data_IF_121677176862
#
_entry.id   IF_121677176862
#
_cell.length_a   1.000
_cell.length_b   1.000
_cell.length_c   1.000
_cell.angle_alpha   90.00
_cell.angle_beta   90.00
_cell.angle_gamma   90.00
#
_symmetry.space_group_name_H-M   'P 1'
#
loop_
_entity.id
_entity.type
_entity.pdbx_description
1 polymer ?
#
# COMPACT_ATOMS: atom_id res chain seq x y z
N UNK A 1 3.95 -27.96 -23.29
CA UNK A 1 2.95 -26.83 -22.60
C UNK A 1 4.07 -26.59 -21.70
N UNK A 2 5.30 -25.64 -22.01
CA UNK A 2 6.24 -24.98 -20.74
C UNK A 2 4.71 -23.91 -20.09
N UNK A 3 4.89 -23.75 -18.71
CA UNK A 3 4.78 -22.87 -18.31
C UNK A 3 4.96 -21.27 -19.00
N UNK A 4 4.70 -20.19 -19.16
CA UNK A 4 4.90 -18.63 -19.44
C UNK A 4 6.32 -18.65 -18.53
N UNK A 5 7.25 -18.15 -19.41
CA UNK A 5 7.98 -17.79 -17.82
C UNK A 5 7.57 -16.60 -17.22
N UNK A 6 8.02 -16.09 -15.93
CA UNK A 6 7.59 -15.17 -14.94
C UNK A 6 8.43 -13.87 -15.38
N UNK A 7 8.43 -13.04 -16.63
CA UNK A 7 8.99 -12.35 -16.84
C UNK A 7 8.11 -11.19 -16.29
N UNK A 8 8.53 -10.08 -15.45
CA UNK A 8 8.12 -8.64 -15.64
C UNK A 8 7.84 -7.92 -13.91
N UNK A 9 8.01 -9.26 -12.78
CA UNK A 9 7.66 -8.73 -11.90
C UNK A 9 9.19 -7.65 -11.10
N UNK A 10 9.09 -6.63 -11.20
CA UNK A 10 9.94 -6.17 -10.54
C UNK A 10 9.77 -6.42 -8.93
N UNK A 11 11.34 -6.69 -8.32
CA UNK A 11 10.89 -6.97 -6.63
C UNK A 11 10.69 -5.70 -6.21
N UNK A 12 9.57 -5.24 -4.49
CA UNK A 12 9.97 -4.74 -4.01
C UNK A 12 11.10 -3.75 -3.95
N UNK A 13 12.48 -4.86 -3.41
CA UNK A 13 13.52 -4.55 -2.82
C UNK A 13 14.43 -3.81 -3.92
N UNK A 14 14.15 -4.45 -5.39
CA UNK A 14 14.82 -3.74 -6.25
C UNK A 14 14.30 -2.57 -6.57
N UNK A 15 12.84 -1.70 -6.46
CA UNK A 15 12.06 -0.61 -6.43
C UNK A 15 12.91 0.05 -5.68
N UNK A 16 13.15 -0.43 -4.35
CA UNK A 16 13.45 0.88 -3.41
C UNK A 16 14.97 0.50 -3.37
N UNK A 17 15.59 0.20 -3.37
CA UNK A 17 17.00 0.73 -3.54
C UNK A 17 17.46 1.66 -4.82
N UNK A 18 16.44 1.63 -6.04
CA UNK A 18 16.38 2.59 -7.04
C UNK A 18 15.68 3.85 -6.42
N UNK A 19 15.17 3.68 -5.31
CA UNK A 19 14.77 5.39 -5.16
C UNK A 19 15.76 5.96 -4.47
N UNK A 20 15.66 7.31 -4.14
CA UNK A 20 16.41 8.53 -3.53
C UNK A 20 16.68 7.90 -2.25
N UNK A 21 15.48 7.80 -1.74
CA UNK A 21 16.24 7.49 0.02
C UNK A 21 16.11 6.01 0.42
N UNK A 22 15.29 4.97 -0.74
CA UNK A 22 15.10 3.83 -0.49
C UNK A 22 15.98 2.98 -0.15
N UNK A 23 17.13 2.80 -0.88
CA UNK A 23 18.32 2.08 -0.75
C UNK A 23 18.92 2.32 0.63
N UNK A 24 18.76 3.46 1.27
CA UNK A 24 18.90 4.08 2.88
C UNK A 24 18.22 2.67 3.30
N UNK A 25 16.96 2.59 3.56
CA UNK A 25 15.31 2.63 3.96
C UNK A 25 15.68 0.88 4.43
N UNK A 26 16.18 0.30 2.92
CA UNK A 26 16.84 -1.59 2.72
C UNK A 26 18.40 -1.60 3.79
N UNK A 27 19.31 -0.75 4.52
CA UNK A 27 20.50 -1.14 4.72
C UNK A 27 20.20 -1.07 6.15
N UNK A 28 21.19 -2.29 6.52
CA UNK A 28 21.41 -2.63 8.17
C UNK A 28 21.03 -1.82 8.98
N UNK A 29 20.35 -0.71 9.35
CA UNK A 29 20.54 0.72 10.49
C UNK A 29 19.08 -0.18 11.50
N UNK A 30 19.88 0.93 12.70
CA UNK A 30 18.98 1.22 13.74
C UNK A 30 17.64 1.45 13.40
N UNK A 31 16.63 1.14 14.33
CA UNK A 31 14.85 1.86 13.76
C UNK A 31 15.24 3.14 13.94
N UNK A 32 15.48 3.68 14.97
CA UNK A 32 15.22 5.33 14.66
C UNK A 32 16.13 5.81 13.97
N UNK A 33 17.46 5.16 13.02
CA UNK A 33 17.82 5.71 11.68
C UNK A 33 17.19 5.37 10.89
N UNK A 34 16.34 4.59 10.53
CA UNK A 34 14.91 4.20 9.41
C UNK A 34 13.72 5.16 9.69
N UNK A 35 13.85 4.70 10.79
CA UNK A 35 12.24 6.59 11.04
C UNK A 35 12.91 7.62 10.00
N UNK A 36 13.87 8.32 10.47
CA UNK A 36 14.43 9.25 10.14
C UNK A 36 14.94 9.23 8.23
N UNK A 37 15.00 8.57 8.00
CA UNK A 37 15.22 7.84 6.50
C UNK A 37 13.40 8.17 5.96
N UNK A 38 12.77 7.55 6.70
CA UNK A 38 11.34 7.11 5.93
C UNK A 38 10.51 8.91 6.31
N UNK A 39 10.81 9.72 7.24
CA UNK A 39 10.56 10.92 7.46
C UNK A 39 11.06 11.70 6.84
N UNK A 40 12.22 11.54 5.90
CA UNK A 40 12.75 12.73 4.70
C UNK A 40 12.09 12.17 3.52
N UNK A 41 11.70 10.68 3.34
CA UNK A 41 11.54 10.07 2.13
C UNK A 41 10.08 10.61 1.85
N UNK A 42 9.17 10.62 2.84
CA UNK A 42 7.59 10.87 2.78
C UNK A 42 7.08 11.34 2.25
N UNK A 43 7.41 12.47 1.46
CA UNK A 43 7.16 13.66 1.17
C UNK A 43 7.14 13.08 -0.47
N UNK A 44 8.02 12.41 -1.11
CA UNK A 44 7.99 12.03 -2.19
C UNK A 44 8.28 10.20 -1.96
N UNK A 45 8.04 9.74 -1.24
CA UNK A 45 7.94 8.39 -0.94
C UNK A 45 7.15 8.08 -2.69
N UNK A 46 6.06 8.07 -2.45
CA UNK A 46 4.76 7.60 -3.45
C UNK A 46 5.51 7.34 -5.15
N UNK A 47 5.71 9.27 -5.38
CA UNK A 47 6.29 9.60 -6.64
C UNK A 47 7.51 8.23 -6.98
N UNK A 48 8.38 8.47 -6.28
CA UNK A 48 9.68 7.76 -5.94
C UNK A 48 9.20 6.18 -6.60
N UNK A 49 8.60 5.62 -5.93
CA UNK A 49 8.27 4.06 -6.30
C UNK A 49 7.51 4.38 -7.10
N UNK A 50 6.40 5.00 -7.81
CA UNK A 50 5.74 4.69 -8.50
C UNK A 50 7.01 5.52 -9.81
N UNK A 51 7.51 5.83 -9.81
CA UNK A 51 8.34 6.24 -11.33
C UNK A 51 9.70 5.34 -11.34
N UNK A 52 9.85 4.26 -10.62
CA UNK A 52 10.39 3.11 -10.35
C UNK A 52 9.43 1.94 -10.53
N UNK A 53 8.69 2.09 -11.35
CA UNK A 53 7.89 0.72 -11.56
C UNK A 53 6.79 -0.16 -10.43
N UNK A 54 6.84 0.60 -9.38
CA UNK A 54 6.41 0.02 -8.11
C UNK A 54 4.59 -0.81 -8.36
N UNK A 55 4.46 -1.55 -9.11
CA UNK A 55 3.04 -2.60 -9.42
C UNK A 55 2.52 -2.85 -8.29
N UNK A 56 2.97 -3.28 -7.08
CA UNK A 56 2.26 -3.68 -6.26
C UNK A 56 0.93 -3.16 -5.51
N UNK A 57 1.10 -2.18 -5.11
CA UNK A 57 -0.52 -1.27 -5.19
C UNK A 57 -1.76 -1.46 -5.65
N UNK A 58 -1.46 -0.99 -7.23
CA UNK A 58 -2.85 -1.40 -8.13
C UNK A 58 -3.32 -2.74 -8.07
N UNK A 59 -2.17 -4.31 -8.05
CA UNK A 59 -2.59 -5.24 -8.16
C UNK A 59 -3.08 -5.93 -7.12
N UNK A 60 -2.34 -5.40 -6.06
CA UNK A 60 -3.03 -5.56 -4.25
C UNK A 60 -4.45 -4.53 -4.43
N UNK A 61 -5.09 -3.62 -4.67
CA UNK A 61 -6.04 -3.66 -4.47
C UNK A 61 -7.04 -3.97 -5.22
N UNK A 62 -6.88 -4.60 -6.74
CA UNK A 62 -7.14 -5.37 -7.27
C UNK A 62 -7.95 -6.79 -6.76
N UNK A 63 -6.75 -7.30 -6.42
CA UNK A 63 -7.13 -8.44 -5.50
C UNK A 63 -7.92 -8.85 -3.74
N UNK A 64 -7.60 -7.27 -3.34
CA UNK A 64 -8.34 -7.09 -2.41
C UNK A 64 -9.46 -7.26 -2.30
N UNK A 65 -10.26 -6.02 -3.67
CA UNK A 65 -11.46 -5.97 -4.12
C UNK A 65 -11.90 -7.16 -4.35
N UNK A 66 -11.45 -8.03 -5.39
CA UNK A 66 -12.26 -9.29 -5.81
C UNK A 66 -12.33 -10.25 -4.51
N UNK A 67 -11.98 -10.29 -3.65
CA UNK A 67 -12.16 -11.32 -2.63
C UNK A 67 -12.85 -10.52 -1.50
N UNK A 68 -12.97 -9.23 -1.20
CA UNK A 68 -14.35 -8.65 -0.82
C UNK A 68 -15.63 -9.15 -1.27
N UNK A 69 -15.47 -8.70 -3.07
CA UNK A 69 -16.60 -8.84 -3.65
C UNK A 69 -17.27 -10.50 -3.55
N UNK A 70 -16.50 -11.43 -3.48
CA UNK A 70 -16.83 -12.66 -3.27
C UNK A 70 -17.45 -13.13 -2.43
N UNK A 71 -16.41 -12.64 -1.07
CA UNK A 71 -17.09 -12.53 0.35
C UNK A 71 -18.56 -11.81 0.38
N UNK A 72 -19.38 -10.80 -0.02
CA UNK A 72 -20.14 -9.82 -0.47
C UNK A 72 -21.43 -10.68 -1.15
N UNK A 73 -20.69 -11.55 -2.25
CA UNK A 73 -22.16 -11.83 -2.72
C UNK A 73 -22.54 -13.60 -2.56
N UNK A 74 -21.09 -14.34 -1.99
CA UNK A 74 -21.34 -15.48 -1.85
C UNK A 74 -21.45 -15.63 -0.31
N UNK A 75 -21.08 -14.91 -0.15
CA UNK A 75 -21.57 -15.11 1.78
C UNK A 75 -22.58 -14.18 2.38
N UNK A 76 -23.14 -13.55 1.40
CA UNK A 76 -24.12 -12.76 1.63
C UNK A 76 -24.06 -11.30 2.61
N UNK A 77 -22.56 -11.18 3.08
CA UNK A 77 -21.97 -10.54 4.50
C UNK A 77 -22.69 -8.67 4.03
N UNK A 78 -23.75 -7.98 4.47
CA UNK A 78 -24.08 -6.76 4.41
C UNK A 78 -23.31 -6.17 5.36
N UNK A 79 -22.48 -6.80 6.37
CA UNK A 79 -21.90 -5.41 7.38
C UNK A 79 -20.72 -4.99 6.96
N UNK A 80 -20.24 -4.00 6.64
CA UNK A 80 -18.99 -3.36 6.95
C UNK A 80 -17.64 -4.13 6.84
N UNK A 81 -16.64 -4.54 5.83
CA UNK A 81 -15.55 -4.90 5.85
C UNK A 81 -14.62 -3.98 7.36
N UNK A 82 -13.42 -4.57 7.91
CA UNK A 82 -12.31 -3.96 8.20
C UNK A 82 -11.19 -5.01 7.71
N UNK A 83 -10.14 -3.76 7.12
CA UNK A 83 -9.22 -3.46 6.72
C UNK A 83 -8.07 -3.26 7.14
N UNK A 84 -6.90 -3.81 7.83
CA UNK A 84 -6.04 -3.06 8.14
C UNK A 84 -4.49 -3.62 7.45
N UNK A 85 -3.93 -2.22 6.59
CA UNK A 85 -2.47 -1.96 6.11
C UNK A 85 -1.50 -2.13 7.19
N UNK A 86 -0.73 -3.01 7.03
CA UNK A 86 0.41 -3.29 8.04
C UNK A 86 1.76 -2.55 6.92
N UNK A 87 2.50 -1.51 7.34
CA UNK A 87 3.31 -1.29 6.65
C UNK A 87 2.80 0.00 5.51
N UNK A 88 1.49 0.60 5.76
CA UNK A 88 0.80 1.20 5.02
C UNK A 88 1.22 2.50 4.54
N UNK A 89 2.43 3.15 4.83
CA UNK A 89 3.58 4.66 4.19
C UNK A 89 2.43 5.41 4.42
N UNK A 90 2.26 6.10 3.01
CA UNK A 90 1.54 7.75 2.91
C UNK A 90 -0.58 6.72 2.53
N UNK A 91 -0.49 5.89 2.67
CA UNK A 91 -1.71 5.35 2.55
C UNK A 91 -2.28 4.76 1.19
N UNK A 92 -1.61 5.24 -0.15
CA UNK A 92 -1.80 4.82 -1.61
C UNK A 92 -2.67 3.34 -1.57
N UNK A 93 -2.39 2.44 -1.10
CA UNK A 93 -2.96 1.56 -1.54
C UNK A 93 -4.39 1.06 -0.77
N UNK A 94 -4.68 1.68 0.37
CA UNK A 94 -6.26 1.90 0.61
C UNK A 94 -6.77 3.01 0.06
N UNK A 95 -5.96 3.97 -0.33
CA UNK A 95 -6.90 5.09 -1.25
C UNK A 95 -7.33 4.28 -2.36
N UNK A 96 -6.78 3.56 -3.37
CA UNK A 96 -6.79 2.91 -4.38
C UNK A 96 -8.30 1.75 -3.75
N UNK A 97 -8.37 1.00 -2.80
CA UNK A 97 -9.20 0.01 -2.71
C UNK A 97 -10.68 1.15 -2.47
N UNK A 98 -10.56 2.04 -1.68
CA UNK A 98 -11.47 2.83 -1.15
C UNK A 98 -12.63 3.62 -2.59
N UNK A 99 -11.73 3.99 -3.64
CA UNK A 99 -11.88 4.68 -4.76
C UNK A 99 -12.34 3.61 -5.30
N UNK A 100 -12.19 2.32 -5.76
CA UNK A 100 -12.70 0.82 -6.08
C UNK A 100 -14.51 0.81 -5.18
N UNK A 101 -14.33 0.92 -3.83
CA UNK A 101 -15.47 0.58 -3.29
C UNK A 101 -16.71 1.85 -3.31
N UNK A 102 -16.27 3.04 -3.61
CA UNK A 102 -17.34 3.71 -4.01
C UNK A 102 -17.96 3.42 -5.90
N UNK A 103 -17.37 2.56 -6.54
CA UNK A 103 -18.40 2.18 -7.34
C UNK A 103 -19.41 0.87 -6.77
N UNK A 104 -19.88 0.72 -5.88
CA UNK A 104 -20.34 -0.63 -5.21
C UNK A 104 -21.16 -0.15 -3.98
N UNK A 105 -21.84 -1.19 -3.50
CA UNK A 105 -22.58 -0.92 -2.30
C UNK A 105 -21.84 -2.28 -1.12
N UNK A 106 -20.12 -2.17 -1.38
CA UNK A 106 -19.31 -2.69 -0.36
C UNK A 106 -19.02 -1.46 0.54
N UNK A 107 -19.06 -1.60 1.63
CA UNK A 107 -18.51 -0.98 2.83
C UNK A 107 -17.44 -1.53 3.46
N UNK A 108 -16.46 -0.38 3.73
CA UNK A 108 -15.33 -0.97 4.48
C UNK A 108 -14.78 0.08 5.70
N UNK A 109 -14.26 -0.29 6.60
CA UNK A 109 -13.34 0.51 7.40
C UNK A 109 -11.64 0.14 7.10
N UNK A 110 -11.24 1.56 6.70
CA UNK A 110 -9.75 1.18 6.68
C UNK A 110 -8.87 1.81 7.62
N UNK A 111 -8.00 0.75 7.96
CA UNK A 111 -6.98 1.67 9.39
C UNK A 111 -5.62 0.92 8.56
N UNK A 112 -4.81 1.91 8.43
CA UNK A 112 -3.52 2.12 8.13
C UNK A 112 -2.46 2.30 9.53
N UNK A 113 -1.90 0.89 9.78
CA UNK A 113 -0.64 1.22 10.21
C UNK A 113 1.18 1.28 9.40
N UNK A 114 1.99 2.45 9.88
CA UNK A 114 2.98 2.67 9.96
C UNK A 114 3.85 2.74 11.18
N UNK A 115 5.33 2.28 10.78
CA UNK A 115 6.36 3.15 12.25
C UNK A 115 6.68 4.22 12.19
N UNK A 116 6.83 5.11 10.95
CA UNK A 116 6.89 6.04 10.56
C UNK A 116 5.39 7.55 10.99
N UNK A 117 6.12 8.11 11.92
CA UNK A 117 4.64 8.71 12.37
C UNK A 117 4.80 9.82 11.16
N UNK A 118 5.77 10.37 9.77
CA UNK A 118 5.31 11.31 8.98
C UNK A 118 4.39 10.59 8.07
N UNK A 119 4.87 9.16 7.50
CA UNK A 119 4.00 8.51 6.50
C UNK A 119 2.85 8.55 7.01
N UNK A 120 2.13 8.16 8.36
CA UNK A 120 0.77 8.40 9.15
C UNK A 120 0.34 10.12 9.10
N UNK A 121 1.26 10.88 9.09
CA UNK A 121 0.82 12.45 8.84
C UNK A 121 0.23 12.63 7.17
N UNK A 122 0.46 12.19 6.28
CA UNK A 122 0.60 11.67 5.05
C UNK A 122 -0.83 10.95 5.20
N UNK A 123 -0.46 10.23 5.31
CA UNK A 123 -2.23 9.32 5.17
C UNK A 123 -3.14 10.01 6.30
N UNK A 124 -3.34 10.85 6.99
CA UNK A 124 -4.34 11.62 7.86
C UNK A 124 -4.48 12.56 6.88
N UNK A 125 -4.06 12.91 6.15
CA UNK A 125 -4.55 14.27 4.77
C UNK A 125 -5.70 13.39 3.86
N UNK A 126 -5.74 12.38 3.51
CA UNK A 126 -6.27 11.37 2.95
C UNK A 126 -7.62 11.31 2.99
N UNK A 127 -8.33 11.47 3.63
CA UNK A 127 -9.50 11.58 4.84
C UNK A 127 -10.21 9.80 4.40
N UNK A 128 -9.44 9.02 3.71
CA UNK A 128 -10.14 7.77 3.58
C UNK A 128 -9.49 6.37 4.26
N UNK A 129 -8.30 6.76 5.44
CA UNK A 129 -7.92 5.92 6.51
C UNK A 129 -7.89 6.34 7.29
N UNK A 130 -8.13 5.58 8.77
CA UNK A 130 -7.70 6.10 9.90
C UNK A 130 -5.97 5.53 10.29
N UNK A 131 -5.42 6.39 10.60
CA UNK A 131 -3.78 5.80 11.32
C UNK A 131 -4.17 5.85 13.07
#
# INVERSE_FOLDING_TARGET
>A
MHPPSAEGHVNATDVFVSCSFGKQAVTKMSTKDKQKVYAQWSETYEQDVLDNDYVAWPICAEKIFAVMSNMASEENISRPFKLVDVGCGTGYLGTLVSDRLKSTDISAFLVGVDFSSEMLEKLATRSVMTS
#
